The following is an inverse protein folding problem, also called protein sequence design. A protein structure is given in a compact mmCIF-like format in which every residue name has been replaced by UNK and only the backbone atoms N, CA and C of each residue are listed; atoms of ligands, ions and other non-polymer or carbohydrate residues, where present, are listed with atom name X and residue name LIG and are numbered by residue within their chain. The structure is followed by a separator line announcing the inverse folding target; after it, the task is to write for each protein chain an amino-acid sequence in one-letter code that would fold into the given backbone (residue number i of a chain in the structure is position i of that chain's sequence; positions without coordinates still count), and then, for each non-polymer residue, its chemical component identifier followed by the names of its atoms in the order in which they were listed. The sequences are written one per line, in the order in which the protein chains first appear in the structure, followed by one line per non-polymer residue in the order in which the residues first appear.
data_IF_316454474198
#
_entry.id   IF_316454474198
#
_cell.length_a   1.000
_cell.length_b   1.000
_cell.length_c   1.000
_cell.angle_alpha   90.00
_cell.angle_beta   90.00
_cell.angle_gamma   90.00
#
_symmetry.space_group_name_H-M   'P 1'
#
loop_
_entity.id
_entity.type
_entity.pdbx_description
1 polymer ?
#
# COMPACT_ATOMS: atom_id res chain seq x y z
N UNK A 1 -2.46 -6.32 14.46
CA UNK A 1 -2.65 -5.93 12.58
C UNK A 1 -2.32 -7.23 11.84
N UNK A 2 -2.87 -8.91 12.42
CA UNK A 2 -2.30 -9.84 11.60
C UNK A 2 -3.74 -10.04 10.84
N UNK A 3 -5.28 -10.17 10.96
CA UNK A 3 -5.96 -10.89 10.67
C UNK A 3 -6.40 -10.25 8.44
N UNK A 4 -5.54 -9.78 8.12
CA UNK A 4 -5.56 -9.02 6.89
C UNK A 4 -4.37 -9.81 6.19
N UNK A 5 -3.25 -9.88 6.69
CA UNK A 5 -2.07 -11.11 5.90
C UNK A 5 -2.73 -12.33 5.58
N UNK A 6 -3.33 -12.75 6.73
CA UNK A 6 -3.94 -14.28 7.53
C UNK A 6 -4.74 -14.80 6.09
N UNK A 7 -5.84 -13.70 5.68
CA UNK A 7 -6.68 -13.88 4.94
C UNK A 7 -6.04 -13.79 3.14
N UNK A 8 -5.31 -13.00 3.14
CA UNK A 8 -4.90 -12.80 1.53
C UNK A 8 -3.58 -15.03 1.24
N UNK A 9 -3.28 -15.00 2.68
CA UNK A 9 -2.68 -16.07 2.62
C UNK A 9 -3.49 -17.59 2.33
N UNK A 10 -4.68 -17.49 2.66
CA UNK A 10 -5.86 -18.80 2.76
C UNK A 10 -6.06 -18.37 1.34
N UNK A 11 -6.05 -17.62 0.52
CA UNK A 11 -6.76 -17.36 -1.02
C UNK A 11 -5.78 -17.72 -1.88
N UNK A 12 -4.83 -17.79 -1.56
CA UNK A 12 -3.43 -18.09 -2.47
C UNK A 12 -3.43 -19.94 -1.95
N UNK A 13 -3.31 -20.00 -0.90
CA UNK A 13 -3.24 -21.73 -0.86
C UNK A 13 -4.58 -22.13 -1.06
N UNK A 14 -6.24 -21.53 -1.11
CA UNK A 14 -7.01 -22.23 -1.79
C UNK A 14 -6.93 -22.22 -3.08
N UNK A 15 -6.22 -20.91 -4.37
CA UNK A 15 -5.55 -21.17 -5.07
C UNK A 15 -4.84 -22.68 -5.77
N UNK A 16 -3.67 -22.47 -4.69
CA UNK A 16 -3.19 -23.68 -5.09
C UNK A 16 -3.74 -24.98 -4.97
N UNK A 17 -4.59 -25.83 -3.80
CA UNK A 17 -5.37 -26.20 -4.04
C UNK A 17 -6.31 -26.64 -4.96
N UNK A 18 -6.56 -25.69 -5.89
CA UNK A 18 -7.40 -25.96 -7.36
C UNK A 18 -6.64 -26.41 -8.14
N UNK A 19 -5.14 -25.68 -8.36
CA UNK A 19 -4.31 -26.24 -9.39
C UNK A 19 -3.69 -27.51 -8.94
N UNK A 20 -3.96 -28.26 -7.65
CA UNK A 20 -3.80 -29.42 -7.84
C UNK A 20 -4.96 -30.41 -7.81
N UNK A 21 -6.03 -30.34 -8.06
CA UNK A 21 -6.64 -30.54 -8.72
C UNK A 21 -8.44 -30.67 -7.71
N UNK A 22 -8.32 -29.72 -6.43
CA UNK A 22 -9.82 -30.00 -6.06
C UNK A 22 -10.47 -28.78 -6.69
N UNK A 23 -12.02 -29.34 -6.60
CA UNK A 23 -12.82 -28.51 -7.17
C UNK A 23 -13.25 -27.38 -6.25
N UNK A 24 -13.65 -26.22 -7.09
CA UNK A 24 -13.87 -25.04 -6.60
C UNK A 24 -14.64 -24.79 -5.08
N UNK A 25 -15.79 -25.77 -5.07
CA UNK A 25 -16.06 -26.05 -4.21
C UNK A 25 -15.98 -26.78 -2.87
N UNK A 26 -14.87 -27.73 -3.55
CA UNK A 26 -14.00 -28.14 -2.35
C UNK A 26 -12.93 -27.29 -1.44
N UNK A 27 -11.92 -26.61 -2.33
CA UNK A 27 -11.52 -25.63 -1.84
C UNK A 27 -12.47 -24.72 -1.03
N UNK A 28 -13.06 -24.07 -1.51
CA UNK A 28 -13.52 -22.70 -0.79
C UNK A 28 -14.08 -23.68 0.79
N UNK A 29 -15.10 -24.77 0.94
CA UNK A 29 -15.33 -25.86 2.01
C UNK A 29 -14.39 -25.82 2.88
N UNK A 30 -12.82 -26.44 2.21
CA UNK A 30 -11.62 -26.21 3.14
C UNK A 30 -11.16 -25.18 3.79
N UNK A 31 -11.11 -24.49 3.08
CA UNK A 31 -10.57 -23.10 3.62
C UNK A 31 -11.33 -21.95 4.33
N UNK A 32 -12.72 -22.85 4.35
CA UNK A 32 -14.06 -21.81 4.84
C UNK A 32 -13.82 -20.44 4.27
N UNK A 33 -14.13 -20.39 2.89
CA UNK A 33 -13.82 -19.53 1.97
C UNK A 33 -15.96 -19.54 1.37
N UNK A 34 -16.49 -18.22 1.03
CA UNK A 34 -17.27 -18.18 0.20
C UNK A 34 -17.30 -18.61 -1.08
N UNK A 35 -17.72 -19.45 -1.54
CA UNK A 35 -17.56 -20.22 -3.22
C UNK A 35 -17.38 -18.73 -3.85
N UNK A 36 -18.34 -17.69 -4.14
CA UNK A 36 -18.14 -17.01 -5.35
C UNK A 36 -16.65 -16.16 -4.70
N UNK A 37 -16.43 -15.53 -3.61
CA UNK A 37 -15.06 -14.89 -3.10
C UNK A 37 -13.82 -15.73 -4.15
N UNK A 38 -13.60 -17.21 -4.10
CA UNK A 38 -12.78 -18.01 -4.78
C UNK A 38 -12.83 -17.94 -6.42
N UNK A 39 -14.33 -17.71 -6.66
CA UNK A 39 -14.41 -17.99 -8.20
C UNK A 39 -13.71 -16.49 -8.42
N UNK A 40 -14.52 -15.44 -7.30
CA UNK A 40 -14.16 -13.97 -8.38
C UNK A 40 -12.83 -13.77 -8.25
N UNK A 41 -11.69 -14.54 -7.15
CA UNK A 41 -9.99 -14.54 -7.15
C UNK A 41 -9.53 -15.31 -8.46
N UNK A 42 -10.42 -16.49 -8.80
CA UNK A 42 -9.78 -16.95 -10.24
C UNK A 42 -10.02 -16.87 -11.33
N UNK A 43 -11.40 -16.06 -11.77
CA UNK A 43 -11.93 -15.31 -13.02
C UNK A 43 -11.10 -13.96 -13.32
N UNK A 44 -10.74 -13.77 -12.16
CA UNK A 44 -9.77 -11.67 -12.04
C UNK A 44 -8.46 -11.91 -11.08
N UNK A 45 -7.42 -11.89 -11.70
CA UNK A 45 -6.10 -12.16 -11.39
C UNK A 45 -5.72 -10.65 -10.44
N UNK A 46 -6.41 -9.84 -10.94
CA UNK A 46 -6.02 -8.24 -10.69
C UNK A 46 -7.17 -7.91 -9.40
N UNK A 47 -7.90 -8.56 -8.84
CA UNK A 47 -8.57 -8.58 -7.45
C UNK A 47 -7.79 -7.35 -6.52
N UNK A 48 -7.90 -6.02 -6.49
CA UNK A 48 -7.24 -4.69 -5.89
C UNK A 48 -7.25 -5.12 -4.20
N UNK A 49 -6.32 -4.90 -3.21
CA UNK A 49 -6.32 -4.73 -1.91
C UNK A 49 -7.61 -4.49 -1.77
N UNK A 50 -8.12 -5.20 0.16
CA UNK A 50 -9.44 -4.70 0.34
C UNK A 50 -8.69 -3.30 1.48
N UNK A 51 -8.40 -2.40 1.09
CA UNK A 51 -8.13 -1.40 1.66
C UNK A 51 -8.36 0.36 0.55
N UNK A 52 -8.16 1.08 0.97
CA UNK A 52 -8.29 2.29 0.25
C UNK A 52 -7.27 2.77 -0.55
N UNK A 53 -7.72 2.67 -1.65
CA UNK A 53 -6.69 3.01 -2.93
C UNK A 53 -6.15 4.14 -2.36
N UNK A 54 -4.38 3.97 -2.64
CA UNK A 54 -3.49 4.86 -2.62
C UNK A 54 -4.04 5.58 -3.59
N UNK A 55 -3.36 7.45 -3.60
CA UNK A 55 -3.95 8.04 -4.74
C UNK A 55 -2.08 7.79 -5.54
N UNK A 56 -1.23 7.39 -5.31
CA UNK A 56 0.25 7.12 -6.03
C UNK A 56 0.44 5.60 -6.00
N UNK A 57 0.76 5.06 -6.94
CA UNK A 57 1.42 3.86 -6.85
C UNK A 57 2.09 3.27 -6.18
N UNK A 58 2.68 2.56 -5.59
CA UNK A 58 3.73 1.71 -4.56
C UNK A 58 5.04 1.54 -4.86
N UNK A 59 4.98 1.87 -6.53
CA UNK A 59 6.42 2.21 -6.42
C UNK A 59 6.72 3.94 -6.33
N UNK A 60 5.45 4.58 -6.64
CA UNK A 60 5.93 6.14 -6.81
C UNK A 60 6.32 6.66 -4.92
N UNK A 61 5.21 5.72 -4.41
CA UNK A 61 5.55 6.19 -3.21
C UNK A 61 6.47 5.56 -1.97
N UNK A 62 7.11 4.67 -2.84
CA UNK A 62 8.32 4.07 -1.89
C UNK A 62 9.59 4.87 -2.63
N UNK A 63 9.77 5.38 -4.11
CA UNK A 63 10.16 6.46 -3.88
C UNK A 63 10.39 7.70 -3.79
N UNK A 64 9.82 8.56 -3.33
CA UNK A 64 9.38 9.60 -2.28
C UNK A 64 10.20 9.00 -1.33
N UNK A 65 9.64 8.14 -0.09
CA UNK A 65 9.38 7.74 1.19
C UNK A 65 11.34 7.41 1.03
N UNK A 66 12.33 6.99 0.30
CA UNK A 66 13.50 6.99 0.18
C UNK A 66 14.02 8.19 0.01
N UNK A 67 13.95 9.09 -1.13
CA UNK A 67 14.25 10.52 -1.49
C UNK A 67 14.23 11.09 0.01
N UNK A 68 12.90 11.30 1.02
CA UNK A 68 12.82 11.69 2.03
C UNK A 68 13.78 11.35 3.11
N UNK A 69 14.17 10.00 3.31
CA UNK A 69 15.38 9.33 4.19
C UNK A 69 16.79 9.89 3.52
N UNK A 70 17.03 10.48 2.62
CA UNK A 70 18.58 11.10 1.47
C UNK A 70 18.55 12.46 2.12
N UNK A 71 17.06 13.02 2.22
CA UNK A 71 17.26 14.59 2.28
C UNK A 71 17.55 14.44 4.08
N UNK A 72 17.04 13.64 4.81
CA UNK A 72 16.88 13.79 5.89
C UNK A 72 18.72 13.71 6.22
N UNK A 73 19.06 12.73 6.11
CA UNK A 73 20.86 11.87 5.74
C UNK A 73 20.87 13.19 5.48
N UNK A 74 21.23 14.50 4.63
CA UNK A 74 22.29 15.53 4.38
C UNK A 74 21.73 16.71 5.16
N UNK A 75 20.75 16.49 6.50
CA UNK A 75 20.56 17.18 7.51
C UNK A 75 19.61 18.39 6.87
N UNK A 76 18.61 17.60 6.28
CA UNK A 76 17.22 18.50 6.10
C UNK A 76 16.01 17.74 6.09
N UNK A 77 15.69 17.97 7.36
CA UNK A 77 14.69 16.60 8.25
C UNK A 77 13.11 17.80 7.36
N UNK A 78 12.55 16.95 6.34
CA UNK A 78 11.36 17.02 5.77
C UNK A 78 10.09 16.96 6.66
N UNK A 79 9.04 18.14 7.00
CA UNK A 79 8.07 18.10 7.70
C UNK A 79 7.03 17.00 6.97
N UNK A 80 5.86 17.15 7.40
CA UNK A 80 4.29 16.79 6.68
C UNK A 80 4.52 17.59 6.05
N UNK A 81 4.03 19.26 5.95
CA UNK A 81 3.68 19.97 5.26
C UNK A 81 4.87 19.87 4.02
N UNK A 82 6.15 19.88 4.18
CA UNK A 82 6.58 19.37 2.92
C UNK A 82 6.54 18.22 2.17
N UNK A 83 6.20 17.06 2.36
CA UNK A 83 5.80 15.84 1.83
C UNK A 83 4.50 16.33 1.23
N UNK A 84 3.79 17.44 1.49
CA UNK A 84 2.38 17.61 0.91
C UNK A 84 3.00 18.24 -0.53
N UNK A 85 3.90 19.18 -0.18
CA UNK A 85 4.29 20.03 -0.97
C UNK A 85 5.20 19.35 -2.26
N UNK A 86 6.03 18.39 -1.70
CA UNK A 86 7.02 17.48 -2.36
C UNK A 86 5.96 16.66 -3.64
N UNK A 87 4.49 16.11 -3.09
CA UNK A 87 3.24 15.32 -3.88
C UNK A 87 2.90 16.21 -4.43
N UNK A 88 2.65 17.55 -4.21
CA UNK A 88 1.26 18.31 -5.49
C UNK A 88 2.57 18.37 -6.41
N UNK A 89 3.50 18.70 -6.46
CA UNK A 89 4.39 19.16 -7.22
C UNK A 89 4.67 18.40 -8.23
N UNK A 90 4.72 16.71 -7.44
CA UNK A 90 5.07 15.75 -8.31
C UNK A 90 3.74 15.39 -9.10
N UNK A 91 2.55 15.77 -8.71
CA UNK A 91 1.57 15.07 -9.30
C UNK A 91 0.82 16.57 -10.74
N UNK A 92 1.36 17.77 -10.38
CA UNK A 92 1.15 18.85 -11.42
C UNK A 92 2.55 18.50 -12.49
N UNK A 93 3.32 18.01 -12.26
CA UNK A 93 4.60 18.16 -12.85
C UNK A 93 4.03 16.63 -14.11
N UNK A 94 3.41 15.63 -13.35
CA UNK A 94 3.11 14.20 -13.75
C UNK A 94 1.50 14.44 -14.62
N UNK A 95 0.77 15.62 -14.78
CA UNK A 95 -0.31 16.20 -15.17
C UNK A 95 -1.43 15.50 -14.57
N UNK A 96 -1.43 15.02 -13.62
CA UNK A 96 -2.43 14.10 -12.72
C UNK A 96 -2.99 15.10 -11.69
N UNK A 97 -4.81 15.39 -12.26
CA UNK A 97 -5.42 16.02 -11.30
C UNK A 97 -5.99 14.48 -10.36
N UNK A 98 -6.21 14.88 -8.99
CA UNK A 98 -6.57 14.28 -8.03
C UNK A 98 -7.84 14.88 -7.57
N UNK A 99 -8.99 14.84 -8.10
CA UNK A 99 -10.67 15.52 -7.79
C UNK A 99 -10.47 15.69 -6.03
N UNK A 100 -10.08 14.82 -5.26
CA UNK A 100 -10.09 14.82 -3.78
C UNK A 100 -9.13 15.46 -2.89
N UNK A 101 -8.04 16.34 -3.83
CA UNK A 101 -7.47 17.54 -3.26
C UNK A 101 -7.89 18.97 -3.82
N UNK A 102 -7.71 19.54 -2.94
CA UNK A 102 -7.75 20.90 -3.42
C UNK A 102 -6.80 21.68 -4.32
N UNK A 103 -6.65 22.38 -5.42
CA UNK A 103 -5.65 22.50 -5.66
C UNK A 103 -4.31 21.46 -5.91
N UNK A 104 -4.72 20.28 -6.57
CA UNK A 104 -3.70 19.14 -6.11
C UNK A 104 -2.95 18.73 -4.90
N UNK A 105 -3.33 19.82 -4.26
CA UNK A 105 -2.35 19.88 -2.17
C UNK A 105 -3.07 18.76 -1.36
N UNK A 106 -2.32 17.56 -1.56
CA UNK A 106 -2.68 16.50 -0.33
C UNK A 106 -3.58 16.81 1.05
N UNK A 107 -4.39 16.66 1.55
CA UNK A 107 -4.80 17.01 3.00
C UNK A 107 -3.62 16.32 3.95
N UNK A 108 -3.59 16.89 5.62
CA UNK A 108 -2.94 16.05 6.70
C UNK A 108 -3.13 14.48 7.06
N UNK A 109 -4.61 14.29 6.75
CA UNK A 109 -4.67 12.71 7.04
C UNK A 109 -3.66 11.70 5.55
N UNK A 110 -3.98 12.47 4.32
CA UNK A 110 -2.90 11.64 3.62
C UNK A 110 -0.92 11.69 3.96
N UNK A 111 -0.65 12.59 4.41
CA UNK A 111 0.32 12.53 4.57
C UNK A 111 0.85 11.33 6.23
N UNK A 112 -0.26 11.95 7.29
CA UNK A 112 -0.02 10.48 8.28
C UNK A 112 -0.51 8.88 7.77
N UNK A 113 -1.42 8.91 7.11
CA UNK A 113 -1.62 7.57 6.53
C UNK A 113 -0.45 7.43 5.63
N UNK A 114 0.54 8.18 4.46
CA UNK A 114 1.85 8.20 4.24
C UNK A 114 2.80 7.42 5.28
N UNK A 115 2.93 8.22 6.38
CA UNK A 115 4.31 7.98 7.30
C UNK A 115 3.81 6.74 7.60
N UNK A 116 2.57 6.36 8.25
CA UNK A 116 1.78 4.96 8.35
C UNK A 116 1.96 3.58 7.95
N UNK A 117 2.00 4.09 6.63
CA UNK A 117 3.02 2.84 5.20
C UNK A 117 3.99 2.71 5.43
N UNK A 118 4.63 3.74 5.15
CA UNK A 118 6.15 3.52 5.31
C UNK A 118 6.77 3.46 6.69
N UNK A 119 6.45 3.64 7.38
CA UNK A 119 7.11 3.56 8.76
C UNK A 119 8.04 2.69 8.85
N UNK A 120 8.21 1.31 8.05
CA UNK A 120 9.16 0.69 8.44
C UNK A 120 10.67 1.42 7.88
N UNK A 121 10.73 1.95 6.55
CA UNK A 121 11.37 3.11 5.99
C UNK A 121 12.36 3.80 6.74
N UNK A 122 10.92 4.94 7.55
CA UNK A 122 10.78 6.44 8.07
C UNK A 122 11.39 6.26 9.21
N UNK A 123 10.84 4.95 10.23
CA UNK A 123 11.29 4.49 11.87
C UNK A 123 12.26 3.96 12.20
N UNK A 124 13.06 2.98 10.96
CA UNK A 124 14.37 2.54 11.15
C UNK A 124 15.42 3.52 11.74
N UNK A 125 15.34 4.81 11.08
CA UNK A 125 16.45 5.81 11.63
C UNK A 125 16.18 6.58 12.50
N UNK A 126 14.74 6.70 13.37
CA UNK A 126 14.61 6.85 14.49
C UNK A 126 15.21 5.86 16.01
N UNK A 127 15.71 4.63 15.55
CA UNK A 127 16.87 4.45 16.26
C UNK A 127 17.77 4.17 15.88
N UNK A 128 18.40 4.87 15.03
CA UNK A 128 20.13 4.85 14.71
C UNK A 128 21.07 5.44 15.53
N UNK A 129 20.46 6.07 16.03
CA UNK A 129 21.30 7.66 17.05
C UNK A 129 21.12 6.92 18.36
N UNK A 130 22.36 5.76 18.82
CA UNK A 130 23.16 5.50 19.95
C UNK A 130 24.34 4.80 19.34
N UNK A 131 25.63 5.49 19.48
CA UNK A 131 26.91 5.20 19.69
C UNK A 131 27.68 5.72 20.40
#
# INVERSE_FOLDING_TARGET
MENATSKLNIIEEAKQDIRSGYSIRQAAKKHNIAYTVLQRHLKNNDVKKQRGQTVLAEAEERSIAEKLVTCSEWGYPLDTFDLRLVIQQYLNRAGRVVSRFKDNLPGKEFAYSFFKRHSRILSERMCQNIK
#
